data_IF_010611789954
#
_entry.id   IF_010611789954
#
_cell.length_a   1.000
_cell.length_b   1.000
_cell.length_c   1.000
_cell.angle_alpha   90.00
_cell.angle_beta   90.00
_cell.angle_gamma   90.00
#
_symmetry.space_group_name_H-M   'P 1'
#
loop_
_entity.id
_entity.type
_entity.pdbx_description
1 polymer ?
#
# COMPACT_ATOMS: atom_id res chain seq x y z
N UNK A 1 11.63 -24.55 -8.91
CA UNK A 1 11.94 -23.49 -7.93
C UNK A 1 11.09 -24.06 -6.72
N UNK A 2 11.04 -23.19 -6.03
CA UNK A 2 10.51 -23.11 -4.45
C UNK A 2 9.16 -21.90 -4.96
N UNK A 3 8.22 -21.91 -3.79
CA UNK A 3 7.16 -21.19 -3.34
C UNK A 3 8.10 -19.41 -2.83
N UNK A 4 7.46 -18.57 -2.97
CA UNK A 4 7.59 -17.60 -2.17
C UNK A 4 6.61 -17.00 -0.99
N UNK A 5 6.86 -17.54 -0.06
CA UNK A 5 6.25 -17.15 1.27
C UNK A 5 6.09 -15.78 1.60
N UNK A 6 4.52 -15.21 1.57
CA UNK A 6 4.16 -13.96 2.11
C UNK A 6 3.74 -13.44 3.20
N UNK A 7 4.26 -13.02 3.87
CA UNK A 7 3.33 -12.51 5.33
C UNK A 7 2.83 -11.05 4.36
N UNK A 8 1.52 -10.72 5.06
CA UNK A 8 0.94 -8.96 5.21
C UNK A 8 0.16 -8.45 5.74
N UNK A 9 1.11 -7.24 6.52
CA UNK A 9 0.61 -6.46 7.47
C UNK A 9 -0.29 -5.75 7.53
N UNK A 10 -1.18 -5.36 7.83
CA UNK A 10 -2.56 -4.87 7.42
C UNK A 10 -3.63 -5.28 6.34
N UNK A 11 -4.38 -6.41 6.68
CA UNK A 11 -4.94 -6.75 5.97
C UNK A 11 -6.81 -6.09 5.74
N UNK A 12 -6.22 -4.97 4.80
CA UNK A 12 -6.80 -3.57 4.31
C UNK A 12 -7.12 -4.22 2.30
N UNK A 13 -8.01 -2.87 2.24
CA UNK A 13 -8.46 -3.27 0.60
C UNK A 13 -6.93 -3.61 -0.01
N UNK A 14 -5.89 -2.99 0.29
CA UNK A 14 -4.81 -3.42 -1.11
C UNK A 14 -4.48 -5.06 -1.03
N UNK A 15 -4.66 -5.61 0.40
CA UNK A 15 -4.62 -7.11 0.74
C UNK A 15 -5.05 -7.90 0.41
N UNK A 16 -6.97 -7.47 0.23
CA UNK A 16 -7.73 -8.15 -0.29
C UNK A 16 -7.67 -8.32 -1.66
N UNK A 17 -7.66 -6.87 -2.87
CA UNK A 17 -6.85 -6.81 -3.88
C UNK A 17 -5.47 -7.82 -4.50
N UNK A 18 -4.70 -8.17 -3.42
CA UNK A 18 -3.56 -9.04 -3.92
C UNK A 18 -3.42 -10.43 -3.64
N UNK A 19 -4.62 -10.52 -2.68
CA UNK A 19 -4.72 -12.08 -2.14
C UNK A 19 -5.79 -12.58 -3.52
N UNK A 20 -6.80 -11.71 -3.70
CA UNK A 20 -7.95 -12.31 -4.56
C UNK A 20 -6.73 -12.41 -6.14
N UNK A 21 -5.59 -10.94 -6.35
CA UNK A 21 -5.18 -11.04 -7.83
C UNK A 21 -4.08 -12.85 -8.08
N UNK A 22 -3.78 -12.87 -6.93
CA UNK A 22 -2.85 -14.00 -7.07
C UNK A 22 -3.87 -15.48 -7.37
N UNK A 23 -4.77 -15.41 -6.39
CA UNK A 23 -5.53 -16.38 -7.14
C UNK A 23 -6.32 -16.45 -7.98
N UNK A 24 -6.60 -15.52 -8.78
CA UNK A 24 -7.82 -15.10 -10.05
C UNK A 24 -6.18 -15.71 -11.36
N UNK A 25 -4.95 -14.79 -11.09
CA UNK A 25 -4.16 -15.12 -11.98
C UNK A 25 -3.15 -16.55 -11.67
N UNK A 26 -3.24 -17.35 -10.91
CA UNK A 26 -2.44 -18.62 -10.41
C UNK A 26 -1.88 -19.67 -11.31
N UNK A 27 -3.13 -19.88 -12.54
CA UNK A 27 -3.17 -20.75 -13.70
C UNK A 27 -3.03 -20.10 -14.87
N UNK A 28 -2.84 -18.86 -14.91
CA UNK A 28 -2.53 -18.24 -16.30
C UNK A 28 -1.37 -18.68 -17.06
N UNK A 29 -1.24 -18.93 -17.81
CA UNK A 29 0.00 -19.50 -19.15
C UNK A 29 0.99 -18.03 -18.86
N UNK A 30 2.33 -19.29 -18.58
CA UNK A 30 3.37 -18.11 -18.73
C UNK A 30 3.96 -17.18 -19.23
N UNK A 31 3.59 -17.25 -20.47
CA UNK A 31 3.97 -16.38 -21.50
C UNK A 31 2.50 -15.27 -22.10
N UNK A 32 1.45 -15.44 -21.24
CA UNK A 32 0.14 -14.51 -21.31
C UNK A 32 0.29 -13.34 -20.65
N UNK A 33 -0.09 -12.21 -21.60
CA UNK A 33 -0.28 -10.62 -21.04
C UNK A 33 -1.05 -10.97 -20.23
N UNK A 34 -0.92 -10.50 -18.75
CA UNK A 34 -1.70 -10.03 -17.76
C UNK A 34 -1.92 -8.54 -17.45
N UNK A 35 -3.10 -7.40 -17.31
CA UNK A 35 -3.11 -6.38 -17.51
C UNK A 35 -2.82 -5.82 -15.89
N UNK A 36 -1.63 -5.49 -16.03
CA UNK A 36 -0.92 -4.56 -14.62
C UNK A 36 -0.28 -5.35 -14.38
N UNK A 37 0.25 -6.53 -15.02
CA UNK A 37 1.65 -6.96 -14.33
C UNK A 37 2.61 -7.47 -15.72
N UNK A 38 3.81 -6.33 -15.33
CA UNK A 38 4.91 -6.70 -16.34
C UNK A 38 5.44 -7.88 -16.85
N UNK A 39 5.17 -8.88 -16.02
CA UNK A 39 5.76 -10.00 -16.15
C UNK A 39 4.87 -10.73 -15.70
N UNK A 40 4.50 -11.98 -15.72
CA UNK A 40 3.18 -13.17 -15.77
C UNK A 40 4.39 -14.55 -14.70
N UNK A 41 6.17 -14.33 -15.10
CA UNK A 41 7.33 -14.92 -14.79
C UNK A 41 8.15 -14.00 -14.45
N UNK A 42 8.46 -13.64 -13.43
CA UNK A 42 9.70 -12.40 -13.25
C UNK A 42 10.59 -13.28 -12.17
N UNK A 43 12.24 -13.46 -12.65
CA UNK A 43 13.58 -13.98 -12.07
C UNK A 43 12.77 -15.48 -12.05
N UNK A 44 12.30 -16.39 -12.67
CA UNK A 44 11.98 -17.78 -12.46
C UNK A 44 10.74 -17.70 -11.64
N UNK A 45 10.00 -16.72 -11.02
CA UNK A 45 9.22 -16.88 -9.95
C UNK A 45 7.80 -16.68 -10.91
N UNK A 46 6.34 -17.55 -10.97
CA UNK A 46 5.32 -17.34 -11.52
C UNK A 46 4.28 -16.69 -10.40
N UNK A 47 3.08 -16.07 -11.16
CA UNK A 47 2.11 -15.09 -9.88
C UNK A 47 1.87 -16.08 -9.29
N UNK A 48 1.48 -17.18 -9.72
CA UNK A 48 1.05 -18.62 -8.70
C UNK A 48 2.14 -19.23 -7.63
N UNK A 49 3.20 -19.05 -7.83
CA UNK A 49 3.99 -19.45 -6.55
C UNK A 49 4.21 -18.74 -5.12
N UNK A 50 3.80 -17.35 -4.94
CA UNK A 50 3.25 -16.90 -4.42
C UNK A 50 2.23 -17.60 -3.05
N UNK A 51 2.87 -17.86 -2.08
CA UNK A 51 2.04 -18.00 -1.01
C UNK A 51 2.05 -17.24 0.34
N UNK A 52 0.50 -17.30 0.63
CA UNK A 52 0.62 -16.15 1.78
C UNK A 52 1.09 -17.42 3.25
N UNK A 53 1.71 -16.71 4.05
CA UNK A 53 2.43 -17.49 5.36
C UNK A 53 2.13 -16.83 6.59
N UNK A 54 1.57 -15.79 6.44
CA UNK A 54 1.11 -15.07 8.14
C UNK A 54 0.33 -13.65 7.44
N UNK A 55 -0.53 -13.47 8.14
CA UNK A 55 -1.01 -12.26 8.45
C UNK A 55 -1.24 -11.45 9.56
N UNK A 56 -1.13 -9.85 9.64
CA UNK A 56 -1.18 -9.28 10.85
C UNK A 56 -2.27 -8.11 10.61
N UNK A 57 -2.85 -8.23 11.64
CA UNK A 57 -4.20 -6.57 11.51
C UNK A 57 -4.63 -6.62 12.96
N UNK A 58 -5.07 -5.59 13.30
CA UNK A 58 -5.50 -5.11 14.72
C UNK A 58 -6.93 -4.88 14.82
N UNK A 59 -8.10 -5.16 13.40
CA UNK A 59 -9.40 -4.91 13.84
C UNK A 59 -9.98 -6.30 14.21
N UNK A 60 -10.66 -5.69 15.25
CA UNK A 60 -11.66 -7.03 15.55
C UNK A 60 -12.49 -7.99 14.68
N UNK A 61 -12.71 -7.66 14.02
CA UNK A 61 -13.30 -8.31 12.93
C UNK A 61 -12.25 -8.47 11.89
N UNK A 62 -11.27 -9.03 12.16
CA UNK A 62 -10.35 -9.57 11.50
C UNK A 62 -9.16 -10.58 11.78
N UNK A 63 -8.90 -9.46 13.00
CA UNK A 63 -8.15 -11.15 14.10
C UNK A 63 -8.41 -12.16 13.94
N UNK A 64 -8.05 -13.70 13.98
CA UNK A 64 -8.21 -14.25 14.32
C UNK A 64 -9.07 -15.31 12.98
N UNK A 65 -9.31 -14.38 12.36
CA UNK A 65 -10.06 -15.05 11.37
C UNK A 65 -8.95 -15.82 10.01
N UNK A 66 -9.14 -16.62 8.94
CA UNK A 66 -8.69 -16.69 8.22
C UNK A 66 -8.56 -15.94 7.23
N UNK A 67 -7.02 -15.61 6.69
CA UNK A 67 -6.94 -14.74 5.21
C UNK A 67 -7.98 -14.70 4.29
N UNK A 68 -8.49 -15.59 4.29
CA UNK A 68 -9.13 -15.71 2.93
C UNK A 68 -10.84 -15.04 3.25
N UNK A 69 -11.44 -14.71 4.25
CA UNK A 69 -12.12 -14.37 5.26
C UNK A 69 -12.10 -13.26 5.06
N UNK A 70 -10.68 -12.51 5.74
CA UNK A 70 -10.56 -11.51 6.62
C UNK A 70 -10.38 -10.38 5.81
N UNK A 71 -10.07 -10.77 4.31
CA UNK A 71 -9.51 -9.67 3.25
C UNK A 71 -11.22 -9.59 2.67
N UNK A 72 -11.95 -9.89 3.04
CA UNK A 72 -13.77 -9.51 2.76
C UNK A 72 -14.37 -8.99 3.78
N UNK A 73 -13.72 -9.02 5.18
CA UNK A 73 -14.13 -8.60 6.38
C UNK A 73 -14.32 -7.29 6.34
N UNK A 74 -15.78 -6.48 6.75
CA UNK A 74 -15.38 -4.50 6.97
C UNK A 74 -14.41 -4.16 7.90
N UNK A 75 -13.72 -3.12 7.44
CA UNK A 75 -14.00 -2.00 6.78
C UNK A 75 -13.65 -2.34 5.48
N UNK A 76 -12.98 -3.50 4.80
CA UNK A 76 -12.75 -3.97 3.67
C UNK A 76 -14.38 -3.44 2.60
N UNK A 77 -13.86 -2.95 1.14
CA UNK A 77 -15.00 -2.71 0.35
C UNK A 77 -14.17 -2.52 -1.08
N UNK A 78 -13.26 -3.19 -1.20
CA UNK A 78 -13.12 -3.60 -2.59
C UNK A 78 -13.95 -4.67 -3.45
N UNK A 79 -13.85 -4.37 -4.82
CA UNK A 79 -14.17 -5.09 -5.59
C UNK A 79 -13.84 -6.70 -5.13
N UNK A 80 -14.88 -7.36 -5.25
CA UNK A 80 -14.78 -8.70 -5.44
C UNK A 80 -14.71 -9.30 -6.73
N UNK A 81 -13.38 -10.01 -7.14
CA UNK A 81 -13.38 -10.44 -8.47
C UNK A 81 -12.66 -11.98 -8.47
N UNK A 82 -12.00 -12.99 -7.25
CA UNK A 82 -11.86 -13.79 -7.05
C UNK A 82 -12.34 -14.70 -5.75
N UNK A 83 -13.09 -15.68 -6.00
CA UNK A 83 -12.99 -16.22 -5.11
C UNK A 83 -12.19 -16.93 -3.87
N UNK A 84 -11.12 -17.04 -2.95
CA UNK A 84 -10.47 -17.20 -2.44
C UNK A 84 -10.40 -18.64 -1.47
N UNK A 85 -9.94 -19.95 -1.83
CA UNK A 85 -10.39 -20.99 -0.73
C UNK A 85 -9.71 -20.54 0.41
N UNK A 86 -10.54 -21.59 1.42
CA UNK A 86 -9.41 -21.17 2.60
C UNK A 86 -7.78 -21.62 2.71
N UNK A 87 -7.00 -20.43 3.44
CA UNK A 87 -5.53 -20.44 3.47
C UNK A 87 -5.07 -21.10 4.06
N UNK A 88 -5.66 -21.56 5.46
CA UNK A 88 -5.18 -22.21 6.59
C UNK A 88 -4.03 -21.07 7.24
N UNK A 89 -4.29 -19.63 6.64
CA UNK A 89 -3.61 -18.61 7.47
C UNK A 89 -4.41 -17.53 8.26
N UNK A 90 -4.04 -17.53 9.79
CA UNK A 90 -5.36 -16.70 10.61
C UNK A 90 -4.49 -15.31 10.46
N UNK A 91 -5.56 -14.81 10.70
CA UNK A 91 -4.84 -13.23 10.95
C UNK A 91 -4.02 -13.17 12.29
N UNK A 92 -2.71 -12.84 12.78
CA UNK A 92 -2.63 -12.60 14.03
C UNK A 92 -2.99 -10.87 14.46
N UNK A 93 -3.00 -10.85 16.01
CA UNK A 93 -2.95 -9.70 16.55
C UNK A 93 -1.39 -8.70 16.58
N UNK A 94 -1.52 -7.81 15.02
CA UNK A 94 -0.40 -6.97 14.89
C UNK A 94 -0.15 -5.84 16.09
N UNK A 95 0.65 -4.92 15.81
CA UNK A 95 1.01 -4.30 16.99
C UNK A 95 0.36 -2.83 16.24
N UNK A 96 -0.45 -2.24 17.51
CA UNK A 96 -1.46 -1.00 16.71
C UNK A 96 -0.54 0.41 16.69
N UNK A 97 0.97 0.80 17.32
CA UNK A 97 1.01 2.18 17.49
C UNK A 97 0.20 2.90 17.01
N UNK A 98 0.84 3.59 16.25
CA UNK A 98 0.24 5.27 15.59
C UNK A 98 -0.44 4.60 14.27
N UNK A 99 -0.89 3.03 13.79
CA UNK A 99 -1.05 2.86 12.90
C UNK A 99 -2.77 3.14 12.60
N UNK A 100 -3.76 3.55 13.83
CA UNK A 100 -5.11 3.82 14.12
C UNK A 100 -5.48 5.46 14.26
N UNK A 101 -5.43 6.16 13.11
CA UNK A 101 -5.53 7.19 13.06
C UNK A 101 -7.11 7.82 14.04
N UNK A 102 -7.43 9.64 13.80
CA UNK A 102 -8.54 9.74 14.48
C UNK A 102 -9.76 9.63 13.57
N UNK A 103 -10.08 9.12 12.55
CA UNK A 103 -11.12 9.04 11.70
C UNK A 103 -11.86 7.58 11.88
N UNK A 104 -10.11 6.29 11.36
CA UNK A 104 -10.07 5.20 11.58
C UNK A 104 -10.74 4.58 12.77
N UNK A 105 -10.59 5.32 14.16
CA UNK A 105 -10.86 4.54 15.53
C UNK A 105 -12.24 4.81 15.29
N UNK A 106 -12.69 5.86 14.56
CA UNK A 106 -14.68 5.78 14.64
C UNK A 106 -15.22 4.41 13.98
N UNK A 107 -14.64 3.86 12.96
CA UNK A 107 -15.00 2.51 12.41
C UNK A 107 -14.66 1.17 12.61
N UNK A 108 -13.33 1.21 13.45
CA UNK A 108 -12.25 -0.03 13.89
C UNK A 108 -12.37 -0.25 15.09
N UNK A 109 -12.87 -1.19 15.40
CA UNK A 109 -12.68 -1.38 16.65
C UNK A 109 -11.15 -2.57 17.12
N UNK A 110 -10.30 -2.13 18.11
CA UNK A 110 -9.31 -2.57 18.42
C UNK A 110 -9.54 -4.08 18.63
N UNK A 111 -8.45 -4.89 18.38
CA UNK A 111 -9.14 -6.55 19.31
C UNK A 111 -7.86 -6.30 20.14
N UNK A 112 -8.84 -7.29 21.26
CA UNK A 112 -8.56 -7.68 22.66
C UNK A 112 -7.02 -8.12 22.59
N UNK A 113 -6.61 -8.16 23.51
CA UNK A 113 -4.99 -8.71 23.77
C UNK A 113 -3.76 -8.12 23.30
N UNK A 114 -2.63 -8.39 23.59
CA UNK A 114 -1.34 -8.19 23.29
C UNK A 114 -1.11 -8.32 21.68
N UNK A 115 -0.37 -8.11 21.19
CA UNK A 115 0.50 -8.12 19.75
C UNK A 115 0.96 -9.10 20.17
N UNK A 116 0.66 -10.20 19.07
CA UNK A 116 1.22 -11.48 18.86
C UNK A 116 2.60 -11.70 18.89
N UNK A 117 3.50 -12.31 18.76
CA UNK A 117 4.89 -13.25 18.71
C UNK A 117 5.43 -12.80 17.47
N UNK A 118 5.51 -11.77 16.49
CA UNK A 118 5.59 -11.23 14.91
C UNK A 118 6.63 -12.34 14.64
N UNK A 119 8.16 -12.09 15.57
CA UNK A 119 9.05 -12.90 15.00
C UNK A 119 8.86 -14.20 14.76
N UNK A 120 8.59 -15.14 16.04
CA UNK A 120 8.76 -16.30 16.34
C UNK A 120 6.81 -16.49 14.93
N UNK A 121 5.92 -16.01 15.08
CA UNK A 121 5.58 -16.16 13.88
C UNK A 121 6.05 -16.55 12.34
N UNK A 122 6.84 -15.42 12.05
CA UNK A 122 7.67 -15.23 10.79
C UNK A 122 8.15 -16.14 10.29
N UNK A 123 9.23 -16.59 11.47
CA UNK A 123 10.27 -17.74 11.53
C UNK A 123 9.53 -19.01 11.47
N UNK A 124 8.44 -19.48 12.27
CA UNK A 124 8.07 -20.82 12.24
C UNK A 124 7.35 -20.65 11.04
N UNK A 125 6.41 -19.93 10.16
CA UNK A 125 5.86 -19.55 8.75
C UNK A 125 7.19 -19.73 8.05
N UNK A 126 8.16 -19.41 8.34
CA UNK A 126 9.20 -19.60 7.43
C UNK A 126 9.16 -18.58 6.14
N UNK A 127 8.43 -17.36 6.41
CA UNK A 127 8.34 -16.08 5.57
C UNK A 127 9.19 -15.50 4.69
N UNK A 128 9.57 -15.04 3.82
CA UNK A 128 10.55 -14.92 2.70
C UNK A 128 10.21 -13.35 2.70
N UNK A 129 8.91 -12.86 2.76
CA UNK A 129 8.54 -11.88 2.26
C UNK A 129 7.99 -11.52 3.20
N UNK A 130 7.85 -9.69 3.63
CA UNK A 130 7.10 -9.35 4.17
C UNK A 130 5.95 -7.69 3.70
N UNK A 131 4.69 -7.90 3.51
CA UNK A 131 4.29 -6.94 2.40
C UNK A 131 3.35 -5.58 3.93
N UNK A 132 3.93 -4.74 3.68
CA UNK A 132 3.38 -3.43 4.53
C UNK A 132 1.89 -2.71 3.41
N UNK A 133 0.99 -2.76 4.54
CA UNK A 133 -0.34 -1.93 3.77
C UNK A 133 -0.57 -1.32 5.17
N UNK A 134 -0.03 -0.71 5.79
CA UNK A 134 -0.56 -0.39 7.45
C UNK A 134 -0.93 1.22 6.67
N UNK A 135 -1.94 2.00 7.69
CA UNK A 135 -2.87 2.82 6.99
C UNK A 135 -1.34 3.98 7.06
N UNK A 136 -1.95 5.06 6.16
CA UNK A 136 -0.67 6.30 6.42
C UNK A 136 -0.29 7.38 7.28
N UNK A 137 0.56 7.22 7.15
CA UNK A 137 1.07 8.11 8.31
C UNK A 137 1.87 7.56 9.86
N UNK A 138 1.65 5.99 9.59
CA UNK A 138 2.00 4.69 10.76
C UNK A 138 3.52 4.62 11.01
N UNK A 139 3.83 5.45 10.85
CA UNK A 139 6.04 6.11 11.08
C UNK A 139 6.50 4.77 12.59
N UNK A 140 5.79 5.04 13.42
CA UNK A 140 6.26 4.48 14.92
C UNK A 140 5.42 2.50 14.62
N UNK A 141 4.82 2.86 13.82
CA UNK A 141 4.23 1.65 13.37
C UNK A 141 5.17 0.45 12.62
N UNK A 142 5.26 1.41 11.40
CA UNK A 142 6.07 0.89 10.33
C UNK A 142 7.58 0.61 10.61
N UNK A 143 8.04 1.59 11.33
CA UNK A 143 9.43 1.32 11.71
C UNK A 143 9.52 0.51 12.95
N UNK A 144 9.09 -0.36 13.98
CA UNK A 144 8.88 -0.89 14.83
C UNK A 144 8.70 -2.65 14.32
N UNK A 145 7.54 -2.49 12.64
CA UNK A 145 7.32 -3.70 12.23
C UNK A 145 8.61 -4.02 11.01
N UNK A 146 9.64 -2.92 10.82
CA UNK A 146 10.78 -3.31 10.06
C UNK A 146 11.52 -3.87 11.24
N UNK A 147 11.79 -3.85 12.36
CA UNK A 147 13.16 -3.97 13.37
C UNK A 147 12.23 -5.87 13.30
N UNK A 148 11.15 -6.22 13.63
CA UNK A 148 10.60 -7.60 13.91
C UNK A 148 10.90 -8.29 12.44
N UNK A 149 10.81 -7.35 11.13
CA UNK A 149 10.89 -8.14 10.10
C UNK A 149 12.45 -8.76 10.10
N UNK A 150 13.39 -7.56 10.08
CA UNK A 150 14.79 -7.58 10.10
C UNK A 150 15.21 -8.83 10.87
N UNK A 151 14.40 -8.49 12.24
CA UNK A 151 14.82 -9.98 13.88
C UNK A 151 14.34 -11.45 12.94
N UNK A 152 13.31 -11.27 11.75
CA UNK A 152 12.63 -12.79 11.43
C UNK A 152 13.41 -13.25 9.91
N UNK A 153 14.67 -12.06 9.38
CA UNK A 153 15.46 -12.92 8.23
C UNK A 153 14.22 -12.57 7.45
N UNK A 154 13.12 -11.97 7.56
CA UNK A 154 12.87 -11.58 6.28
C UNK A 154 12.86 -10.22 5.37
N UNK A 155 12.86 -10.65 3.88
CA UNK A 155 13.03 -9.33 2.83
C UNK A 155 11.68 -8.09 3.47
N UNK A 156 11.43 -6.90 2.76
CA UNK A 156 10.50 -6.33 3.27
C UNK A 156 9.97 -5.58 2.22
N UNK A 157 8.59 -5.21 1.77
CA UNK A 157 7.99 -4.33 0.32
C UNK A 157 6.78 -3.62 1.34
N UNK A 158 8.02 -2.39 1.25
CA UNK A 158 6.97 -1.13 1.77
C UNK A 158 6.08 -0.61 0.86
N UNK A 159 4.71 -0.54 0.87
CA UNK A 159 3.56 -0.06 -0.14
C UNK A 159 3.29 1.54 0.74
N UNK A 160 3.69 1.51 1.72
CA UNK A 160 2.94 3.16 2.25
C UNK A 160 4.02 4.04 2.01
N UNK A 161 3.91 5.56 2.38
CA UNK A 161 4.65 6.61 2.03
C UNK A 161 5.58 6.76 3.35
N UNK A 162 6.01 5.98 4.10
CA UNK A 162 6.84 6.09 5.71
C UNK A 162 8.24 5.53 4.48
N UNK A 163 9.27 6.39 5.01
CA UNK A 163 10.86 6.29 4.43
C UNK A 163 10.98 5.01 5.31
N UNK A 164 11.28 3.93 4.21
CA UNK A 164 12.34 3.40 4.78
C UNK A 164 13.13 2.90 3.67
N UNK A 165 12.79 1.90 2.67
CA UNK A 165 13.61 2.03 1.66
C UNK A 165 14.76 3.27 0.47
N UNK A 166 14.03 4.16 1.11
CA UNK A 166 14.74 5.35 0.66
C UNK A 166 15.72 6.12 1.42
N UNK A 167 16.04 5.71 2.97
CA UNK A 167 16.66 6.27 3.74
C UNK A 167 18.28 5.44 3.86
N UNK A 168 19.15 5.98 4.01
CA UNK A 168 20.11 5.10 4.19
C UNK A 168 20.49 4.67 5.17
N UNK A 169 19.90 4.62 6.61
CA UNK A 169 19.55 4.44 8.01
C UNK A 169 19.39 2.48 7.39
N UNK A 170 17.99 2.39 7.02
CA UNK A 170 17.32 1.26 6.71
C UNK A 170 17.97 0.36 5.77
N UNK A 171 18.16 1.18 4.57
CA UNK A 171 19.06 0.41 3.77
C UNK A 171 20.29 -0.21 3.92
N UNK A 172 21.14 0.65 5.36
CA UNK A 172 22.71 -0.37 5.46
C UNK A 172 21.70 -1.39 6.38
N UNK A 173 21.34 -1.34 7.19
CA UNK A 173 20.53 -2.22 8.02
C UNK A 173 19.86 -3.68 7.54
N UNK A 174 19.31 -3.45 6.26
CA UNK A 174 19.01 -4.72 5.32
C UNK A 174 19.93 -5.37 4.83
N UNK A 175 21.19 -4.34 4.44
CA UNK A 175 22.20 -4.93 3.85
C UNK A 175 23.57 -5.61 4.43
N UNK A 176 23.39 -5.22 5.67
CA UNK A 176 24.18 -6.14 6.86
C UNK A 176 23.69 -7.44 6.96
N UNK A 177 22.26 -7.55 6.99
CA UNK A 177 21.89 -8.75 7.23
C UNK A 177 21.04 -9.56 5.68
N UNK A 178 21.91 -9.39 4.53
CA UNK A 178 21.84 -9.77 3.64
C UNK A 178 20.30 -9.62 3.14
N UNK A 179 19.42 -8.73 3.43
CA UNK A 179 17.78 -8.97 3.02
C UNK A 179 17.44 -7.84 2.50
N UNK A 180 16.40 -7.88 1.26
CA UNK A 180 16.48 -7.32 0.40
C UNK A 180 14.91 -6.70 0.90
N UNK A 181 15.22 -5.16 0.24
CA UNK A 181 13.99 -3.88 0.52
C UNK A 181 13.58 -3.26 -0.21
N UNK A 182 12.16 -3.39 -0.57
CA UNK A 182 11.60 -2.63 -2.02
C UNK A 182 10.32 -1.78 -1.33
N UNK A 183 10.55 -0.34 -1.78
CA UNK A 183 9.56 0.65 -1.21
C UNK A 183 10.09 2.27 -1.92
N UNK A 184 9.76 3.49 -1.47
CA UNK A 184 8.17 3.37 -0.30
C UNK A 184 7.22 3.79 -0.91
N UNK A 185 6.05 3.87 -0.69
CA UNK A 185 5.17 4.50 -1.46
C UNK A 185 4.57 3.28 -3.05
N UNK A 186 3.82 2.32 -3.08
CA UNK A 186 3.08 1.56 -4.16
C UNK A 186 2.66 2.49 -4.96
N UNK A 187 3.15 2.28 -6.70
CA UNK A 187 2.55 3.20 -7.60
C UNK A 187 1.38 2.68 -8.28
N UNK A 188 0.36 3.04 -8.31
CA UNK A 188 -1.02 2.48 -8.85
C UNK A 188 -0.54 2.93 -10.50
N UNK A 189 -0.82 1.74 -11.17
CA UNK A 189 -0.76 1.07 -12.54
C UNK A 189 -1.37 3.00 -13.27
N UNK A 190 -2.39 3.20 -13.26
CA UNK A 190 -3.09 5.01 -13.91
C UNK A 190 -3.42 5.31 -13.12
N UNK A 191 -2.99 5.68 -11.94
CA UNK A 191 -3.33 7.42 -10.96
C UNK A 191 -3.07 8.33 -11.34
N UNK A 192 -3.55 9.86 -10.79
CA UNK A 192 -4.46 10.60 -10.75
C UNK A 192 -2.59 11.31 -11.10
N UNK A 193 -1.43 11.29 -10.36
CA UNK A 193 -0.38 12.02 -10.35
C UNK A 193 0.68 11.54 -11.61
N UNK A 194 -0.06 10.68 -11.99
CA UNK A 194 1.09 9.97 -13.48
C UNK A 194 0.37 11.01 -14.52
N UNK A 195 -0.77 10.96 -15.09
CA UNK A 195 -2.08 11.71 -15.74
C UNK A 195 -1.42 13.12 -15.73
N UNK A 196 -1.82 14.05 -14.51
CA UNK A 196 -1.17 15.40 -13.95
C UNK A 196 -0.13 15.54 -14.54
N UNK A 197 1.04 14.47 -14.41
CA UNK A 197 1.94 14.80 -15.03
C UNK A 197 2.51 14.76 -16.18
N UNK A 198 2.02 13.53 -16.71
CA UNK A 198 2.28 14.08 -18.36
C UNK A 198 1.47 14.99 -18.95
N UNK A 199 0.13 15.19 -18.48
CA UNK A 199 -0.58 16.52 -18.99
C UNK A 199 0.32 17.69 -19.19
N UNK A 200 0.93 17.97 -18.03
CA UNK A 200 1.99 18.69 -17.36
C UNK A 200 3.23 18.74 -18.30
N UNK A 201 3.82 18.07 -18.71
CA UNK A 201 4.59 17.97 -19.59
C UNK A 201 4.44 18.11 -20.60
N UNK A 202 3.44 17.66 -20.91
CA UNK A 202 2.59 18.21 -22.86
C UNK A 202 2.83 19.41 -22.71
N UNK A 203 2.30 20.43 -21.69
CA UNK A 203 2.11 21.78 -22.06
C UNK A 203 3.71 22.11 -22.34
N UNK A 204 4.08 22.00 -20.99
CA UNK A 204 5.52 22.35 -21.29
C UNK A 204 6.34 22.08 -22.73
N UNK A 205 6.20 20.91 -23.58
CA UNK A 205 6.97 20.61 -25.06
C UNK A 205 5.94 21.23 -26.03
N UNK A 206 5.10 21.90 -25.78
CA UNK A 206 3.58 22.48 -26.62
C UNK A 206 4.35 24.34 -26.72
N UNK A 207 4.76 24.42 -25.54
CA UNK A 207 5.38 25.97 -25.52
C UNK A 207 3.77 26.67 -25.04
N UNK A 208 3.24 25.83 -24.25
CA UNK A 208 1.79 26.56 -23.27
C UNK A 208 2.66 26.44 -21.80
N UNK A 209 2.70 27.83 -21.32
CA UNK A 209 2.55 28.23 -19.90
C UNK A 209 1.24 27.86 -18.98
N UNK A 210 1.58 26.81 -18.23
CA UNK A 210 0.55 26.56 -17.18
C UNK A 210 1.31 27.68 -15.96
N UNK A 211 -0.15 27.87 -16.02
CA UNK A 211 -0.47 29.51 -14.91
C UNK A 211 -0.98 28.95 -13.36
N UNK A 212 -2.21 28.27 -13.47
CA UNK A 212 -2.87 27.52 -12.34
C UNK A 212 -3.33 25.63 -12.55
N UNK A 213 -3.01 25.20 -11.55
CA UNK A 213 -3.02 23.93 -11.88
C UNK A 213 -4.38 23.45 -10.25
N UNK A 214 -4.90 22.34 -10.45
CA UNK A 214 -5.56 21.86 -9.12
C UNK A 214 -5.62 20.10 -10.18
N UNK A 215 -5.55 18.97 -8.69
CA UNK A 215 -5.89 17.33 -8.74
C UNK A 215 -6.48 17.58 -7.11
N UNK A 216 -7.76 17.33 -7.35
CA UNK A 216 -8.63 17.10 -6.01
C UNK A 216 -9.14 15.66 -6.27
N UNK A 217 -8.77 14.87 -5.21
CA UNK A 217 -9.08 13.09 -5.17
C UNK A 217 -9.84 13.06 -3.76
N UNK A 218 -10.66 12.59 -4.11
CA UNK A 218 -11.84 11.62 -3.48
C UNK A 218 -12.24 10.40 -3.84
N UNK A 219 -12.50 9.07 -2.38
CA UNK A 219 -13.01 8.06 -2.21
C UNK A 219 -13.38 7.64 -1.42
N UNK A 220 -13.94 6.38 -1.28
CA UNK A 220 -14.87 5.77 -0.22
C UNK A 220 -14.47 4.69 0.74
N UNK A 221 -12.78 4.46 0.70
CA UNK A 221 -12.45 3.15 1.52
C UNK A 221 -11.70 3.97 2.18
N UNK A 222 -11.38 3.18 3.24
CA UNK A 222 -10.78 3.38 4.72
C UNK A 222 -9.26 4.10 4.57
N UNK A 223 -8.72 4.26 3.39
CA UNK A 223 -7.60 5.18 3.27
C UNK A 223 -8.35 6.41 2.88
N UNK A 224 -8.80 7.11 2.00
CA UNK A 224 -9.43 8.34 1.94
C UNK A 224 -9.87 8.48 3.36
N UNK A 225 -10.56 8.25 4.34
CA UNK A 225 -10.91 8.13 5.38
C UNK A 225 -9.77 8.83 6.40
N UNK A 226 -8.91 7.92 5.80
CA UNK A 226 -7.76 8.04 7.14
C UNK A 226 -6.73 9.84 6.61
N UNK A 227 -7.18 10.05 5.09
CA UNK A 227 -6.26 10.79 3.95
C UNK A 227 -7.34 12.22 4.86
N UNK A 228 -8.35 12.12 5.21
CA UNK A 228 -9.17 13.34 6.08
C UNK A 228 -8.04 14.12 6.64
N UNK A 229 -7.08 13.13 7.92
CA UNK A 229 -6.50 13.61 9.11
C UNK A 229 -5.12 14.42 8.03
N UNK A 230 -5.06 15.80 8.07
CA UNK A 230 -4.26 16.42 7.01
C UNK A 230 -2.94 16.40 7.65
N UNK A 231 -2.69 16.06 9.48
CA UNK A 231 -1.42 15.99 10.06
C UNK A 231 -0.97 14.59 9.62
N UNK A 232 -1.56 13.78 8.99
CA UNK A 232 -0.83 12.61 8.24
C UNK A 232 -0.31 12.56 6.93
N UNK A 233 -0.58 13.78 6.73
CA UNK A 233 -0.36 13.84 5.17
C UNK A 233 0.77 14.85 4.65
N UNK A 234 1.77 15.45 5.81
CA UNK A 234 2.66 16.74 5.02
C UNK A 234 3.56 15.67 3.89
N UNK A 235 3.98 14.40 4.69
CA UNK A 235 4.86 13.94 3.85
C UNK A 235 4.33 13.53 2.13
N UNK A 236 2.70 12.64 2.04
CA UNK A 236 2.38 12.75 0.62
C UNK A 236 1.72 13.68 0.03
N UNK A 237 1.73 15.15 0.45
CA UNK A 237 1.66 16.35 0.28
C UNK A 237 2.44 17.14 -0.80
N UNK A 238 3.61 16.70 -0.06
CA UNK A 238 5.03 17.58 -0.54
C UNK A 238 5.53 16.76 -1.89
N UNK A 239 5.63 15.30 -1.44
CA UNK A 239 5.78 14.63 -2.57
C UNK A 239 5.17 14.49 -3.77
N UNK A 240 3.82 14.18 -3.64
CA UNK A 240 2.65 14.60 -4.91
C UNK A 240 2.76 16.19 -5.66
N UNK A 241 2.98 17.24 -4.90
CA UNK A 241 3.29 18.79 -5.31
C UNK A 241 4.50 18.32 -6.28
N UNK A 242 5.40 17.67 -5.69
CA UNK A 242 6.65 17.99 -6.29
C UNK A 242 6.67 17.51 -7.59
N UNK A 243 6.03 15.99 -7.93
CA UNK A 243 5.83 15.62 -8.86
C UNK A 243 5.35 15.75 -10.22
N UNK A 244 4.91 17.13 -9.95
CA UNK A 244 3.96 17.82 -10.87
C UNK A 244 4.49 18.49 -11.32
N UNK A 245 4.79 19.43 -10.39
CA UNK A 245 6.26 20.64 -10.22
C UNK A 245 7.50 20.52 -10.93
N UNK A 246 7.99 19.61 -10.97
CA UNK A 246 9.25 19.30 -11.38
C UNK A 246 9.45 18.87 -12.97
N UNK A 247 8.29 19.20 -13.61
CA UNK A 247 8.07 19.14 -15.02
C UNK A 247 8.46 20.28 -15.40
N UNK A 248 8.18 21.02 -15.00
CA UNK A 248 8.26 22.78 -15.47
C UNK A 248 9.74 23.29 -15.47
N UNK A 249 9.99 24.21 -16.33
CA UNK A 249 11.29 24.63 -15.93
C UNK A 249 11.20 25.75 -15.51
N UNK A 250 10.04 26.60 -14.52
CA UNK A 250 9.86 27.67 -13.93
C UNK A 250 9.17 27.33 -12.62
N UNK A 251 8.94 28.16 -11.63
CA UNK A 251 8.52 27.58 -10.37
C UNK A 251 7.21 28.29 -10.89
N UNK A 252 6.18 27.66 -10.01
CA UNK A 252 4.33 27.90 -9.79
C UNK A 252 4.54 28.60 -8.70
N UNK A 253 3.87 29.80 -8.48
CA UNK A 253 3.23 30.14 -6.54
C UNK A 253 2.49 28.91 -6.50
N UNK A 254 2.48 29.13 -4.97
CA UNK A 254 2.21 28.16 -3.83
C UNK A 254 0.82 27.99 -4.17
N UNK A 255 0.33 29.40 -4.19
CA UNK A 255 -1.44 29.23 -4.39
C UNK A 255 -2.14 28.67 -5.72
N UNK A 256 -0.93 28.64 -6.53
CA UNK A 256 -1.23 28.06 -8.11
C UNK A 256 -1.47 27.13 -7.91
N UNK A 257 -1.31 25.68 -7.24
CA UNK A 257 -0.88 24.76 -7.10
C UNK A 257 -1.55 24.15 -6.10
N UNK A 258 -2.66 22.90 -6.34
CA UNK A 258 -3.10 22.56 -5.43
C UNK A 258 -3.48 21.26 -5.63
N UNK A 259 -2.60 20.08 -4.66
CA UNK A 259 -2.64 18.87 -5.11
C UNK A 259 -2.77 17.75 -3.67
N UNK A 260 -3.77 17.02 -4.26
CA UNK A 260 -4.32 16.39 -2.45
C UNK A 260 -5.42 15.71 -2.42
N UNK A 261 -5.68 14.88 -1.47
CA UNK A 261 -6.75 14.33 -0.95
C UNK A 261 -7.89 15.46 -0.65
N UNK A 262 -9.13 15.54 -0.95
CA UNK A 262 -10.01 16.54 -1.09
C UNK A 262 -11.33 16.18 -0.04
N UNK A 263 -11.80 14.88 -0.43
CA UNK A 263 -12.75 14.52 0.16
C UNK A 263 -12.91 13.11 0.44
N UNK A 264 -14.15 12.37 1.22
CA UNK A 264 -14.56 11.02 1.41
C UNK A 264 -15.81 10.94 1.41
N UNK A 265 -16.08 9.85 0.61
CA UNK A 265 -17.40 9.98 0.08
C UNK A 265 -17.71 8.34 0.10
N UNK A 266 -18.65 7.90 0.96
CA UNK A 266 -19.00 6.59 1.38
C UNK A 266 -19.40 5.56 0.45
N UNK A 267 -20.44 6.00 -0.58
CA UNK A 267 -21.14 5.04 -1.74
C UNK A 267 -19.78 4.44 -2.92
N UNK A 268 -18.87 5.22 -2.78
CA UNK A 268 -17.68 5.40 -3.69
C UNK A 268 -17.05 3.89 -3.52
N UNK A 269 -16.88 3.50 -2.15
CA UNK A 269 -16.61 2.09 -1.41
C UNK A 269 -14.22 2.44 -2.41
N UNK A 270 -14.24 1.05 -2.63
CA UNK A 270 -12.45 0.77 -3.14
C UNK A 270 -12.77 2.04 -4.31
N UNK A 271 -13.65 3.23 -5.03
CA UNK A 271 -13.26 3.52 -6.04
C UNK A 271 -12.81 5.57 -5.75
N UNK A 272 -12.15 5.69 -6.70
CA UNK A 272 -11.46 6.90 -6.78
C UNK A 272 -11.67 7.94 -7.77
N UNK A 273 -11.99 8.86 -7.73
CA UNK A 273 -12.20 9.73 -7.97
C UNK A 273 -11.84 11.24 -8.11
N UNK A 274 -10.62 11.48 -9.49
CA UNK A 274 -10.30 12.88 -9.67
C UNK A 274 -10.44 14.11 -10.36
N UNK A 275 -10.38 15.14 -10.10
CA UNK A 275 -10.72 16.05 -11.27
C UNK A 275 -9.29 17.13 -10.98
N UNK A 276 -8.70 16.86 -12.62
CA UNK A 276 -7.79 17.80 -12.80
C UNK A 276 -8.33 19.20 -13.69
N UNK A 277 -7.81 20.13 -13.52
CA UNK A 277 -8.18 21.04 -13.88
C UNK A 277 -6.32 22.28 -14.09
N UNK A 278 -6.34 22.97 -14.97
CA UNK A 278 -5.01 23.45 -16.15
C UNK A 278 -5.22 24.25 -16.77
N UNK A 279 -4.95 25.68 -16.14
CA UNK A 279 -4.58 27.13 -16.75
C UNK A 279 -3.47 27.46 -17.49
#
# INVERSE_FOLDING_TARGET
MGKIRVAIIGVGNCASALVQGVYFYRDAPADTFIPGLMHTVLGGYHVGDIEFSAAFDIDINKVGKDLSEAIFAPPNNTRRFCEVPRLGVPVHRGMTHDGLGKYLSQIIQKAPGPTDDIVGILRQTRTDVVVNFLPVGSEMATKWYVEQVLDAGCGFVNCIPVFIASQAYWQRRFEERGLPVLGDDIKSQVGATIVHRVLTHLFRQRGVRLERTYQLNFGGNTDFLNMLERERLESKKASKTGAVTSQLDYALPAENVHVGPSDYVPWLEDRKFCHIRME
#
